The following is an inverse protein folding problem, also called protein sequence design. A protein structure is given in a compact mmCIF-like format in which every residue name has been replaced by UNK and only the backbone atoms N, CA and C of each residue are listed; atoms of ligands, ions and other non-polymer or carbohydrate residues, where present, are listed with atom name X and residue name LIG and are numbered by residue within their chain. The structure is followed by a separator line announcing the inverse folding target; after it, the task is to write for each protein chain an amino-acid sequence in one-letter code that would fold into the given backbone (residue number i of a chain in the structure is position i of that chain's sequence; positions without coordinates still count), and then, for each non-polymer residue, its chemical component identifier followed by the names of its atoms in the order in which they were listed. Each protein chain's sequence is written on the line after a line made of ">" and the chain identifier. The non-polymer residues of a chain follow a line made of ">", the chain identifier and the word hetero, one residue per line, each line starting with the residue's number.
data_IF_666234294857
#
_entry.id   IF_666234294857
#
_cell.length_a   1.000
_cell.length_b   1.000
_cell.length_c   1.000
_cell.angle_alpha   90.00
_cell.angle_beta   90.00
_cell.angle_gamma   90.00
#
_symmetry.space_group_name_H-M   'P 1'
#
loop_
_entity.id
_entity.type
_entity.pdbx_description
1 polymer ?
#
# COMPACT_ATOMS: atom_id res chain seq x y z
N UNK A 1 -50.06 8.61 33.08
CA UNK A 1 -49.88 7.51 32.47
C UNK A 1 -49.71 6.67 33.20
N UNK A 2 -49.83 5.20 33.55
CA UNK A 2 -49.57 4.52 34.76
C UNK A 2 -47.98 3.82 34.51
N UNK A 3 -47.75 3.24 35.56
CA UNK A 3 -46.36 2.83 35.04
C UNK A 3 -46.17 1.94 34.52
N UNK A 4 -46.39 0.56 33.94
CA UNK A 4 -46.31 0.16 32.69
C UNK A 4 -45.92 0.81 31.50
N UNK A 5 -46.98 1.81 31.11
CA UNK A 5 -47.05 2.54 30.14
C UNK A 5 -45.06 3.45 30.43
N UNK A 6 -45.11 3.75 31.67
CA UNK A 6 -43.72 4.81 31.76
C UNK A 6 -42.49 3.73 31.40
N UNK A 7 -42.82 2.74 31.81
CA UNK A 7 -41.67 2.04 31.28
C UNK A 7 -41.17 1.83 30.29
N UNK A 8 -42.79 1.06 28.89
CA UNK A 8 -42.55 1.33 27.86
C UNK A 8 -41.66 2.00 26.85
N UNK A 9 -42.22 3.34 27.48
CA UNK A 9 -41.87 4.87 26.81
C UNK A 9 -40.01 4.68 26.90
N UNK A 10 -39.91 4.48 27.95
CA UNK A 10 -38.40 4.69 28.59
C UNK A 10 -37.44 3.72 27.78
N UNK A 11 -38.03 2.18 27.32
CA UNK A 11 -37.08 1.16 26.13
C UNK A 11 -37.62 1.86 24.70
N UNK A 12 -38.73 2.13 24.58
CA UNK A 12 -38.80 2.83 23.03
C UNK A 12 -37.19 3.99 23.40
N UNK A 13 -37.46 4.85 24.24
CA UNK A 13 -36.32 6.15 24.36
C UNK A 13 -35.04 5.51 24.05
N UNK A 14 -34.80 4.79 24.91
CA UNK A 14 -33.64 4.03 25.24
C UNK A 14 -33.11 3.49 23.45
N UNK A 15 -33.94 2.20 23.16
CA UNK A 15 -34.12 1.85 22.00
C UNK A 15 -33.80 2.87 20.74
N UNK A 16 -34.46 3.84 20.85
CA UNK A 16 -33.83 5.19 19.86
C UNK A 16 -32.57 5.92 20.16
N UNK A 17 -32.14 6.00 21.60
CA UNK A 17 -30.70 6.08 21.49
C UNK A 17 -29.49 5.05 21.01
N UNK A 18 -30.10 4.01 21.59
CA UNK A 18 -28.99 2.73 20.28
C UNK A 18 -28.89 3.23 19.50
N UNK A 19 -29.97 3.37 18.75
CA UNK A 19 -30.21 3.02 16.95
C UNK A 19 -29.32 4.81 16.50
N UNK A 20 -29.30 5.40 17.04
CA UNK A 20 -28.39 6.40 17.26
C UNK A 20 -27.37 6.63 17.10
N UNK A 21 -26.53 5.81 18.02
CA UNK A 21 -25.16 5.40 18.39
C UNK A 21 -25.16 4.36 17.22
N UNK A 22 -25.64 3.57 16.78
CA UNK A 22 -25.66 2.57 16.11
C UNK A 22 -25.12 3.30 14.37
N UNK A 23 -26.17 3.93 14.32
CA UNK A 23 -25.80 4.99 12.74
C UNK A 23 -24.48 5.72 12.89
N UNK A 24 -24.21 6.50 13.92
CA UNK A 24 -23.22 7.15 14.00
C UNK A 24 -21.70 6.40 14.30
N UNK A 25 -21.67 5.13 14.81
CA UNK A 25 -20.91 4.20 14.72
C UNK A 25 -20.57 3.65 13.29
N UNK A 26 -21.24 3.50 12.71
CA UNK A 26 -21.49 2.89 11.66
C UNK A 26 -20.83 3.82 9.64
N UNK A 27 -21.61 5.10 10.07
CA UNK A 27 -20.89 6.10 9.18
C UNK A 27 -19.63 6.53 9.54
N UNK A 28 -19.31 6.60 10.98
CA UNK A 28 -17.70 6.41 11.31
C UNK A 28 -17.00 5.77 10.71
N UNK A 29 -17.47 3.94 10.77
CA UNK A 29 -16.66 3.10 10.32
C UNK A 29 -16.68 3.01 9.26
N UNK A 30 -17.91 3.33 7.80
CA UNK A 30 -17.72 3.51 6.71
C UNK A 30 -16.66 4.65 6.34
N UNK A 31 -16.74 6.01 6.75
CA UNK A 31 -15.83 6.60 6.12
C UNK A 31 -14.23 6.07 6.51
N UNK A 32 -13.89 5.80 8.30
CA UNK A 32 -12.57 5.28 7.94
C UNK A 32 -12.33 4.27 7.09
N UNK A 33 -13.09 2.68 7.00
CA UNK A 33 -12.81 2.32 5.49
C UNK A 33 -12.74 2.66 3.92
N UNK A 34 -13.15 3.95 3.78
CA UNK A 34 -13.20 4.72 2.18
C UNK A 34 -11.48 5.13 2.81
N UNK A 35 -11.47 5.98 3.77
CA UNK A 35 -9.86 6.14 3.73
C UNK A 35 -8.84 5.37 3.98
N UNK A 36 -8.83 4.23 4.53
CA UNK A 36 -8.07 2.68 4.15
C UNK A 36 -8.40 2.60 3.06
N UNK A 37 -9.22 2.28 2.17
CA UNK A 37 -9.26 1.63 0.99
C UNK A 37 -8.63 2.80 0.07
N UNK A 38 -8.65 3.82 -0.18
CA UNK A 38 -8.21 5.32 -0.72
C UNK A 38 -6.44 4.88 -0.59
N UNK A 39 -5.80 4.35 0.78
CA UNK A 39 -4.49 4.33 1.68
C UNK A 39 -3.87 3.13 0.40
N UNK A 40 -4.87 1.96 0.22
CA UNK A 40 -4.39 0.93 -0.30
C UNK A 40 -4.16 1.05 -1.66
N UNK A 41 -4.73 1.58 -2.23
CA UNK A 41 -4.80 2.37 -3.08
C UNK A 41 -3.58 2.86 -4.06
N UNK A 42 -3.11 3.52 -3.33
CA UNK A 42 -2.31 4.64 -2.81
C UNK A 42 -0.92 3.88 -2.88
N UNK A 43 -0.98 2.99 -1.78
CA UNK A 43 0.00 2.44 -1.86
C UNK A 43 0.47 0.89 -2.51
N UNK A 44 -0.63 0.21 -3.51
CA UNK A 44 -0.76 -0.48 -4.78
C UNK A 44 0.39 0.04 -5.77
N UNK A 45 -0.35 1.50 -5.77
CA UNK A 45 0.10 2.14 -6.99
C UNK A 45 1.78 2.80 -6.67
N UNK A 46 1.96 2.61 -5.51
CA UNK A 46 3.64 3.11 -5.53
C UNK A 46 4.31 1.99 -5.31
N UNK A 47 4.36 0.86 -4.90
CA UNK A 47 4.51 -0.96 -4.67
C UNK A 47 4.65 -0.80 -6.31
N UNK A 48 4.04 -0.83 -7.54
CA UNK A 48 4.20 -0.81 -9.02
C UNK A 48 5.37 0.05 -9.20
N UNK A 49 5.12 1.10 -9.28
CA UNK A 49 6.31 2.12 -9.42
C UNK A 49 7.43 2.12 -9.01
N UNK A 50 7.54 1.69 -7.55
CA UNK A 50 8.81 0.86 -6.67
C UNK A 50 9.41 -0.11 -7.66
N UNK A 51 8.72 -1.52 -7.85
CA UNK A 51 8.78 -2.32 -8.68
C UNK A 51 9.49 -2.22 -10.06
N UNK A 52 8.99 -1.43 -10.61
CA UNK A 52 9.47 -1.03 -12.14
C UNK A 52 10.96 -0.19 -11.81
N UNK A 53 10.82 0.70 -11.00
CA UNK A 53 12.50 1.14 -10.96
C UNK A 53 13.22 0.21 -10.30
N UNK A 54 12.87 -0.82 -9.20
CA UNK A 54 14.04 -1.97 -9.51
C UNK A 54 14.47 -2.59 -10.36
N UNK A 55 13.67 -2.93 -11.05
CA UNK A 55 13.82 -3.80 -12.82
C UNK A 55 14.42 -2.90 -13.58
N UNK A 56 14.12 -1.58 -13.46
CA UNK A 56 15.31 -0.57 -14.43
C UNK A 56 16.48 -0.42 -14.02
N UNK A 57 16.69 -0.47 -13.02
CA UNK A 57 17.83 -0.28 -12.08
C UNK A 57 18.60 -1.53 -12.01
N UNK A 58 17.93 -2.81 -11.88
CA UNK A 58 18.53 -4.16 -12.39
C UNK A 58 19.48 -4.30 -13.74
N UNK A 59 18.20 -4.03 -14.95
CA UNK A 59 18.40 -3.85 -15.72
C UNK A 59 20.12 -3.08 -16.44
N UNK A 60 19.96 -1.65 -15.96
CA UNK A 60 21.18 -0.97 -15.85
C UNK A 60 22.45 -1.76 -15.21
N UNK A 61 22.30 -1.77 -14.33
CA UNK A 61 23.58 -2.32 -13.44
C UNK A 61 24.12 -3.95 -14.43
N UNK A 62 23.00 -4.42 -15.21
CA UNK A 62 23.71 -5.71 -15.67
C UNK A 62 24.22 -5.31 -17.18
N UNK A 63 23.82 -4.14 -17.40
CA UNK A 63 24.48 -4.04 -19.25
C UNK A 63 25.74 -3.16 -18.59
N UNK A 64 26.00 -2.42 -17.57
CA UNK A 64 26.86 -1.82 -16.84
C UNK A 64 27.96 -2.83 -16.21
N UNK A 65 27.68 -3.88 -15.96
CA UNK A 65 28.28 -5.26 -15.77
C UNK A 65 29.19 -5.73 -16.76
N UNK A 66 28.20 -5.89 -18.22
CA UNK A 66 28.62 -6.30 -19.17
C UNK A 66 29.57 -5.53 -19.99
N UNK A 67 29.85 -4.23 -19.86
CA UNK A 67 30.58 -3.35 -20.67
C UNK A 67 31.75 -3.45 -19.89
N UNK A 68 31.88 -3.62 -18.25
CA UNK A 68 33.27 -3.55 -17.53
C UNK A 68 33.84 -5.05 -17.77
N UNK A 69 33.02 -6.11 -18.29
CA UNK A 69 33.37 -7.51 -18.11
C UNK A 69 34.11 -7.19 -19.79
N UNK A 70 33.50 -6.69 -20.77
CA UNK A 70 34.00 -6.83 -22.48
C UNK A 70 34.65 -6.05 -22.24
N UNK A 71 35.39 -4.64 -21.55
CA UNK A 71 36.53 -3.82 -21.51
C UNK A 71 37.31 -4.22 -20.97
N UNK A 72 37.34 -5.30 -19.72
CA UNK A 72 38.57 -6.33 -18.88
C UNK A 72 39.06 -7.17 -19.98
N UNK A 73 38.13 -7.89 -20.72
CA UNK A 73 38.62 -8.89 -21.66
C UNK A 73 39.69 -8.18 -22.64
N UNK A 74 39.11 -7.25 -23.36
CA UNK A 74 39.82 -6.43 -24.07
C UNK A 74 41.40 -6.05 -23.90
N UNK A 75 41.78 -5.54 -22.32
CA UNK A 75 42.75 -5.07 -21.89
C UNK A 75 43.59 -6.36 -21.54
N UNK A 76 42.90 -7.40 -21.32
CA UNK A 76 43.73 -8.95 -20.81
C UNK A 76 43.87 -8.90 -22.08
N UNK A 77 43.53 -8.97 -23.51
CA UNK A 77 44.02 -9.64 -24.79
C UNK A 77 45.03 -8.79 -25.55
N UNK A 78 44.79 -7.40 -24.53
CA UNK A 78 45.79 -6.63 -25.52
C UNK A 78 47.11 -6.43 -24.60
N UNK A 79 47.20 -6.99 -23.44
CA UNK A 79 48.09 -7.37 -22.02
C UNK A 79 48.98 -8.69 -22.93
N UNK A 80 47.77 -9.56 -22.92
CA UNK A 80 48.91 -10.96 -23.62
C UNK A 80 49.30 -10.67 -24.99
N UNK A 81 48.80 -9.60 -25.96
CA UNK A 81 49.40 -9.36 -27.42
C UNK A 81 51.12 -8.59 -26.98
N UNK A 82 50.66 -8.18 -25.80
CA UNK A 82 52.45 -7.20 -25.72
C UNK A 82 53.28 -8.46 -25.01
N UNK A 83 52.68 -9.03 -24.52
CA UNK A 83 53.50 -10.37 -23.66
C UNK A 83 54.64 -11.01 -24.59
N UNK A 84 53.46 -11.76 -25.60
CA UNK A 84 53.71 -12.20 -26.54
C UNK A 84 54.90 -12.00 -27.97
#
# INVERSE_FOLDING_TARGET
>A
MNEFQQQILQKIEQIALKLEDYKSNNQYLTKQKEELDAKVEYLEKKEQELNSQLENQRIELSEKSALIDKATSKIEDLLGSIEN
#
